data_IF_781462091667
#
_entry.id   IF_781462091667
#
_cell.length_a   1.000
_cell.length_b   1.000
_cell.length_c   1.000
_cell.angle_alpha   90.00
_cell.angle_beta   90.00
_cell.angle_gamma   90.00
#
_symmetry.space_group_name_H-M   'P 1'
#
loop_
_entity.id
_entity.type
_entity.pdbx_description
1 polymer ?
#
# COMPACT_ATOMS: atom_id res chain seq x y z
N UNK A 1 -11.04 3.95 12.62
CA UNK A 1 -9.85 4.22 12.33
C UNK A 1 -9.00 2.38 11.65
N UNK A 2 -8.76 2.31 10.47
CA UNK A 2 -7.39 1.31 10.23
C UNK A 2 -6.49 1.46 10.80
N UNK A 3 -6.15 0.18 11.73
CA UNK A 3 -4.74 0.38 12.45
C UNK A 3 -3.55 0.05 10.95
N UNK A 4 -3.23 0.90 10.83
CA UNK A 4 -1.42 0.08 10.37
C UNK A 4 -1.38 0.36 9.17
N UNK A 5 -1.61 1.01 8.41
CA UNK A 5 -0.58 1.52 6.96
C UNK A 5 0.73 1.58 8.04
N UNK A 6 1.45 0.71 7.91
CA UNK A 6 3.21 0.60 8.47
C UNK A 6 3.52 1.79 8.01
N UNK A 7 4.00 2.65 8.99
CA UNK A 7 4.90 4.13 8.79
C UNK A 7 6.15 3.35 8.19
N UNK A 8 6.41 3.61 6.96
CA UNK A 8 7.79 2.67 6.61
C UNK A 8 8.77 3.75 7.61
N UNK A 9 9.78 2.51 8.47
CA UNK A 9 10.32 3.04 9.60
C UNK A 9 11.74 3.34 8.29
N UNK A 10 12.50 4.71 9.07
CA UNK A 10 13.64 5.34 8.25
C UNK A 10 14.83 4.50 7.97
N UNK A 11 15.23 4.53 6.86
CA UNK A 11 16.41 4.36 6.70
C UNK A 11 17.68 3.81 7.66
N UNK A 12 17.34 4.86 8.48
CA UNK A 12 18.47 5.47 9.52
C UNK A 12 18.36 4.08 10.40
N UNK A 13 16.96 3.70 10.97
CA UNK A 13 16.37 2.60 11.96
C UNK A 13 16.61 1.05 11.52
N UNK A 14 16.38 0.61 10.52
CA UNK A 14 17.17 -0.58 9.94
C UNK A 14 18.43 -0.68 9.96
N UNK A 15 19.26 0.11 10.35
CA UNK A 15 20.66 -0.04 10.42
C UNK A 15 20.73 -0.33 11.70
N UNK A 16 20.07 -0.26 12.34
CA UNK A 16 20.34 -0.45 14.54
C UNK A 16 20.91 -1.63 14.67
N UNK A 17 21.59 -1.69 15.34
CA UNK A 17 22.02 -3.56 16.04
C UNK A 17 20.28 -3.81 16.67
N UNK A 18 19.95 -3.05 17.93
CA UNK A 18 18.63 -3.63 18.35
C UNK A 18 17.21 -3.49 17.56
N UNK A 19 17.29 -3.47 16.05
CA UNK A 19 16.27 -3.42 15.09
C UNK A 19 16.68 -4.51 14.59
N UNK A 20 18.10 -4.63 14.02
CA UNK A 20 18.19 -5.87 13.39
C UNK A 20 18.31 -7.39 14.37
N UNK A 21 18.28 -7.06 15.55
CA UNK A 21 18.57 -7.91 16.16
C UNK A 21 16.91 -8.06 17.48
N UNK A 22 16.14 -7.98 16.95
CA UNK A 22 14.48 -8.31 17.51
C UNK A 22 13.93 -9.35 16.79
N UNK A 23 13.83 -9.95 17.36
CA UNK A 23 12.92 -11.69 17.11
C UNK A 23 11.69 -10.96 16.20
N UNK A 24 11.10 -10.48 16.48
CA UNK A 24 9.53 -10.08 15.78
C UNK A 24 10.67 -9.53 14.04
N UNK A 25 11.10 -8.83 14.37
CA UNK A 25 11.64 -8.28 12.57
C UNK A 25 12.57 -9.25 11.91
N UNK A 26 13.22 -10.07 12.77
CA UNK A 26 14.22 -11.17 11.88
C UNK A 26 12.87 -12.32 11.70
N UNK A 27 11.87 -12.50 12.17
CA UNK A 27 10.74 -13.19 11.21
C UNK A 27 10.07 -12.20 10.03
N UNK A 28 10.37 -11.78 10.00
CA UNK A 28 9.98 -10.22 8.22
C UNK A 28 11.19 -10.75 7.49
N UNK A 29 11.92 -11.24 7.70
CA UNK A 29 13.31 -11.54 6.57
C UNK A 29 14.14 -10.11 5.96
N UNK A 30 13.88 -10.57 5.52
CA UNK A 30 14.44 -9.08 4.09
C UNK A 30 13.69 -7.69 4.31
N UNK A 31 12.19 -8.36 3.66
CA UNK A 31 11.02 -7.40 3.89
C UNK A 31 11.31 -6.28 4.91
N UNK A 32 11.40 -5.56 6.22
CA UNK A 32 11.74 -4.93 6.11
C UNK A 32 13.16 -3.42 5.79
N UNK A 33 13.91 -3.99 4.90
CA UNK A 33 14.72 -3.63 4.26
C UNK A 33 14.57 -3.37 2.79
N UNK A 34 13.93 -3.88 2.49
CA UNK A 34 12.93 -4.08 0.97
C UNK A 34 11.95 -2.71 1.33
N UNK A 35 11.06 -2.96 2.11
CA UNK A 35 9.80 -1.39 2.55
C UNK A 35 10.83 -0.50 2.62
N UNK A 36 12.21 -0.02 3.25
CA UNK A 36 13.14 1.11 3.74
C UNK A 36 13.61 1.77 2.39
N UNK A 37 14.27 1.07 1.60
CA UNK A 37 14.73 0.81 0.50
C UNK A 37 13.89 1.71 -0.76
N UNK A 38 12.69 0.65 -0.92
CA UNK A 38 11.66 1.21 -1.40
C UNK A 38 11.10 2.91 -1.25
N UNK A 39 11.13 3.12 -0.09
CA UNK A 39 10.44 4.45 0.72
C UNK A 39 10.58 5.50 -0.19
N UNK A 40 11.71 5.72 -0.92
CA UNK A 40 11.75 6.70 -1.97
C UNK A 40 11.39 6.70 -3.28
N UNK A 41 11.07 5.52 -3.51
CA UNK A 41 9.94 4.95 -4.79
C UNK A 41 8.76 4.82 -4.62
N UNK A 42 8.40 4.68 -3.45
CA UNK A 42 7.03 4.30 -2.90
C UNK A 42 6.11 5.78 -2.98
N UNK A 43 4.76 5.43 -3.87
CA UNK A 43 3.91 6.89 -4.43
C UNK A 43 3.22 6.57 -3.25
N UNK A 44 2.52 7.45 -2.18
CA UNK A 44 1.75 7.30 -1.51
C UNK A 44 0.44 7.83 -1.98
N UNK A 45 -0.49 6.70 -2.55
CA UNK A 45 -1.68 6.96 -2.56
C UNK A 45 -2.35 8.14 -2.30
N UNK A 46 -2.73 8.93 -2.89
CA UNK A 46 -3.34 10.43 -2.89
C UNK A 46 -2.26 11.38 -2.32
N UNK A 47 -1.27 11.48 -2.37
CA UNK A 47 0.02 12.17 -2.68
C UNK A 47 0.71 12.48 -3.97
N UNK A 48 0.35 13.50 -4.64
CA UNK A 48 0.84 13.72 -6.25
C UNK A 48 1.87 15.06 -5.77
N UNK A 49 2.85 14.78 -6.05
CA UNK A 49 4.23 16.24 -5.51
C UNK A 49 3.83 16.15 -3.86
N UNK A 50 3.55 17.45 -3.32
CA UNK A 50 3.36 18.00 -2.10
C UNK A 50 1.38 18.55 -1.77
N UNK A 51 0.69 17.69 -2.57
CA UNK A 51 -0.84 18.12 -2.95
C UNK A 51 -1.34 17.03 -2.40
N UNK A 52 -1.98 16.80 -1.64
CA UNK A 52 -2.81 15.96 -0.77
C UNK A 52 -4.00 15.48 -1.37
N UNK A 53 -4.68 14.26 -2.14
CA UNK A 53 -6.24 14.08 -2.13
C UNK A 53 -6.81 13.34 -1.23
N UNK A 54 -7.21 13.65 -0.53
CA UNK A 54 -8.16 13.13 0.52
C UNK A 54 -9.12 12.01 -0.62
N UNK A 55 -10.55 12.50 -0.98
CA UNK A 55 -10.49 11.27 -2.29
C UNK A 55 -10.18 9.78 -2.25
N UNK A 56 -8.84 10.06 -2.27
CA UNK A 56 -8.34 8.80 -2.00
C UNK A 56 -8.60 7.97 -1.19
N UNK A 57 -8.75 8.48 0.30
CA UNK A 57 -9.10 8.05 1.33
C UNK A 57 -10.38 7.36 0.98
N UNK A 58 -11.27 8.08 1.05
CA UNK A 58 -12.42 7.13 -0.09
C UNK A 58 -12.57 6.09 -0.46
N UNK A 59 -12.06 5.97 -1.74
CA UNK A 59 -11.89 4.78 -2.36
C UNK A 59 -10.85 3.93 -1.95
N UNK A 60 -9.80 3.66 -0.85
CA UNK A 60 -9.56 3.01 -0.60
C UNK A 60 -9.80 2.49 0.45
N UNK A 61 -11.10 2.87 1.35
CA UNK A 61 -12.05 2.63 2.18
C UNK A 61 -13.27 1.91 1.88
N UNK A 62 -13.80 2.48 0.58
CA UNK A 62 -14.68 1.33 -0.33
C UNK A 62 -14.22 0.10 -0.80
N UNK A 63 -13.22 -0.25 -0.68
CA UNK A 63 -12.61 -1.31 -1.37
C UNK A 63 -12.72 -2.01 -2.18
N UNK A 64 -13.42 -0.40 -3.18
CA UNK A 64 -13.12 -0.57 -4.54
C UNK A 64 -11.97 -1.63 -5.44
N UNK A 65 -10.37 -1.12 -5.17
CA UNK A 65 -9.44 -1.37 -6.02
C UNK A 65 -9.81 -2.94 -5.69
N UNK A 66 -9.49 -3.17 -4.08
CA UNK A 66 -9.47 -4.82 -3.91
C UNK A 66 -10.71 -5.69 -4.86
N UNK A 67 -11.74 -5.44 -4.63
CA UNK A 67 -12.91 -5.90 -5.78
C UNK A 67 -12.52 -5.91 -7.21
N UNK A 68 -11.49 -5.10 -7.73
CA UNK A 68 -11.70 -5.09 -9.41
C UNK A 68 -10.45 -5.84 -9.25
N UNK A 69 -9.54 -6.17 -8.21
CA UNK A 69 -8.14 -6.89 -8.59
C UNK A 69 -8.95 -8.69 -8.57
N UNK A 70 -10.37 -8.78 -7.53
CA UNK A 70 -10.42 -9.99 -7.36
C UNK A 70 -11.05 -10.43 -8.40
N UNK A 71 -12.02 -9.21 -9.19
CA UNK A 71 -12.81 -9.64 -10.38
C UNK A 71 -12.23 -10.34 -11.35
N UNK A 72 -10.87 -9.69 -11.65
CA UNK A 72 -9.92 -9.83 -13.08
C UNK A 72 -9.30 -11.16 -12.64
N UNK A 73 -8.80 -11.17 -11.41
CA UNK A 73 -7.74 -12.51 -11.11
C UNK A 73 -8.78 -13.80 -10.47
N UNK A 74 -9.45 -13.84 -10.34
CA UNK A 74 -10.27 -15.06 -9.90
C UNK A 74 -11.65 -14.97 -10.59
N UNK A 75 -12.56 -13.52 -10.63
CA UNK A 75 -13.85 -13.40 -11.82
C UNK A 75 -13.41 -14.02 -12.85
N UNK A 76 -12.09 -14.03 -13.32
CA UNK A 76 -12.03 -14.01 -14.70
C UNK A 76 -12.74 -13.15 -15.81
N UNK A 77 -13.36 -11.98 -15.02
CA UNK A 77 -13.40 -10.37 -15.49
C UNK A 77 -12.65 -9.85 -16.49
N UNK A 78 -13.13 -9.47 -17.47
CA UNK A 78 -12.27 -8.09 -18.63
C UNK A 78 -11.69 -6.95 -18.04
N UNK A 79 -10.40 -6.89 -17.98
CA UNK A 79 -9.57 -5.66 -17.26
C UNK A 79 -10.05 -3.86 -17.27
N UNK A 80 -10.95 -4.46 -18.78
CA UNK A 80 -11.34 -2.61 -18.83
C UNK A 80 -12.89 -2.35 -18.56
N UNK A 81 -13.54 -3.75 -18.11
CA UNK A 81 -14.91 -3.66 -17.54
C UNK A 81 -14.82 -3.44 -16.20
N UNK A 82 -13.58 -3.90 -15.63
CA UNK A 82 -13.41 -4.29 -14.33
C UNK A 82 -13.10 -3.02 -13.58
N UNK A 83 -12.18 -2.28 -14.72
CA UNK A 83 -11.68 -1.00 -14.39
C UNK A 83 -12.97 0.30 -14.44
N UNK A 84 -13.69 -0.13 -15.38
CA UNK A 84 -14.88 0.75 -15.66
C UNK A 84 -16.00 0.97 -14.35
N UNK A 85 -16.19 -0.61 -13.99
CA UNK A 85 -17.15 -0.56 -12.96
C UNK A 85 -16.57 0.02 -11.72
N UNK A 86 -15.01 0.00 -11.52
CA UNK A 86 -14.32 0.22 -10.34
C UNK A 86 -15.05 2.04 -10.37
N UNK A 87 -14.37 2.77 -11.80
CA UNK A 87 -14.35 4.28 -11.72
C UNK A 87 -15.25 4.90 -11.28
N UNK A 88 -16.86 4.04 -12.08
CA UNK A 88 -18.18 4.12 -11.54
C UNK A 88 -18.64 3.99 -10.02
N UNK A 89 -17.96 3.17 -9.35
CA UNK A 89 -17.60 3.44 -7.60
C UNK A 89 -16.63 4.05 -6.85
N UNK A 90 -16.21 4.82 -7.66
CA UNK A 90 -15.27 6.04 -6.85
C UNK A 90 -15.71 7.47 -6.92
N UNK A 91 -16.67 7.36 -7.04
CA UNK A 91 -17.44 8.97 -7.33
C UNK A 91 -17.85 9.61 -6.10
#
# INVERSE_FOLDING_TARGET
MSPGGAQPVNKQVVELDGYKENEVIKSFGELPSEIASAFDEVQVFGLVGEKNFTKMGDITSSGVIGKAVNQVTVGNEDVDQALADAQKNTK
#
